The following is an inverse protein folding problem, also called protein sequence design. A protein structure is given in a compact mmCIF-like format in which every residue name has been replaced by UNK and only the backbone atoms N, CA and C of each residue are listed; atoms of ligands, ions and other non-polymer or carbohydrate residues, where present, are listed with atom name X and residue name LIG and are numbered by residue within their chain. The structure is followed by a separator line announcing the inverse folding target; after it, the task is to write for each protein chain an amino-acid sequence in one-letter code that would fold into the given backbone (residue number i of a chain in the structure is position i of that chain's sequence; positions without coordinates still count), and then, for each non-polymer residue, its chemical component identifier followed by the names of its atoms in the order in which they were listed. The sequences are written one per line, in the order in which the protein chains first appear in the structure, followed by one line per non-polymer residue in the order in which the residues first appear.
data_IF_146185192695
#
_entry.id   IF_146185192695
#
_cell.length_a   1.000
_cell.length_b   1.000
_cell.length_c   1.000
_cell.angle_alpha   90.00
_cell.angle_beta   90.00
_cell.angle_gamma   90.00
#
_symmetry.space_group_name_H-M   'P 1'
#
loop_
_entity.id
_entity.type
_entity.pdbx_description
1 polymer ?
#
# COMPACT_ATOMS: atom_id res chain seq x y z
N UNK A 1 53.69 -14.43 24.43
CA UNK A 1 52.81 -13.08 24.27
C UNK A 1 52.89 -13.11 22.37
N UNK A 2 51.54 -13.43 21.71
CA UNK A 2 51.41 -13.36 20.83
C UNK A 2 50.44 -14.24 20.37
N UNK A 3 48.76 -13.65 20.99
CA UNK A 3 47.66 -14.53 20.59
C UNK A 3 46.66 -13.15 20.41
N UNK A 4 46.92 -12.13 20.51
CA UNK A 4 45.89 -10.66 20.61
C UNK A 4 45.96 -10.05 19.20
N UNK A 5 47.00 -9.88 18.14
CA UNK A 5 47.01 -9.72 17.01
C UNK A 5 45.99 -9.91 15.81
N UNK A 6 45.99 -11.39 15.96
CA UNK A 6 45.31 -11.98 14.96
C UNK A 6 43.21 -12.12 15.29
N UNK A 7 42.74 -11.80 16.51
CA UNK A 7 41.29 -11.42 16.84
C UNK A 7 41.12 -10.01 16.37
N UNK A 8 42.08 -8.92 16.73
CA UNK A 8 41.72 -7.49 16.12
C UNK A 8 41.28 -7.48 14.64
N UNK A 9 42.40 -8.41 13.80
CA UNK A 9 42.00 -8.00 12.42
C UNK A 9 41.55 -9.03 11.80
N UNK A 10 40.93 -10.00 12.42
CA UNK A 10 39.41 -10.65 12.19
C UNK A 10 38.06 -9.70 12.20
N UNK A 11 38.13 -9.29 13.38
CA UNK A 11 36.66 -8.32 13.71
C UNK A 11 37.04 -7.29 12.86
N UNK A 12 37.84 -6.09 12.32
CA UNK A 12 38.22 -5.15 11.72
C UNK A 12 37.58 -5.71 10.37
N UNK A 13 38.23 -6.93 9.90
CA UNK A 13 37.62 -6.92 8.23
C UNK A 13 36.07 -7.58 8.78
N UNK A 14 35.53 -8.55 9.22
CA UNK A 14 34.00 -8.56 9.51
C UNK A 14 33.23 -7.08 9.35
N UNK A 15 33.83 -6.32 10.19
CA UNK A 15 33.08 -5.15 10.38
C UNK A 15 32.95 -4.60 8.94
N UNK A 16 34.24 -4.29 8.23
CA UNK A 16 34.60 -3.47 7.32
C UNK A 16 33.35 -4.24 5.63
N UNK A 17 33.55 -5.59 5.64
CA UNK A 17 32.69 -6.54 4.37
C UNK A 17 31.12 -6.16 5.25
N UNK A 18 30.58 -5.90 6.44
CA UNK A 18 29.23 -5.87 7.00
C UNK A 18 28.66 -4.52 6.30
N UNK A 19 29.86 -3.30 5.97
CA UNK A 19 29.36 -2.05 6.15
C UNK A 19 29.70 -1.68 4.83
N UNK A 20 30.17 -2.59 4.08
CA UNK A 20 30.23 -2.74 2.34
C UNK A 20 28.92 -3.46 2.01
N UNK A 21 28.26 -4.41 2.34
CA UNK A 21 27.25 -4.75 2.13
C UNK A 21 26.06 -4.23 2.28
N UNK A 22 25.73 -3.45 3.43
CA UNK A 22 24.67 -2.51 4.00
C UNK A 22 24.79 -1.12 3.06
N UNK A 23 26.35 -0.53 2.83
CA UNK A 23 26.10 0.43 1.69
C UNK A 23 25.50 -0.55 0.18
N UNK A 24 25.89 -1.21 -0.39
CA UNK A 24 25.80 -1.79 -1.53
C UNK A 24 23.98 -1.56 -1.77
N UNK A 25 23.71 -2.82 -0.35
CA UNK A 25 22.05 -2.59 -0.23
C UNK A 25 21.50 -1.28 -0.14
N UNK A 26 21.59 0.33 0.53
CA UNK A 26 21.29 1.23 0.34
C UNK A 26 21.49 1.65 -1.20
N UNK A 27 22.51 1.60 -2.04
CA UNK A 27 22.71 2.21 -3.52
C UNK A 27 21.81 1.04 -4.10
N UNK A 28 21.23 0.20 -3.76
CA UNK A 28 19.98 -0.65 -4.93
C UNK A 28 18.88 0.09 -4.24
N UNK A 29 18.51 0.26 -3.56
CA UNK A 29 17.43 1.24 -3.25
C UNK A 29 17.58 2.46 -4.12
N UNK A 30 18.32 3.73 -3.66
CA UNK A 30 18.98 4.97 -3.97
C UNK A 30 18.86 4.89 -5.66
N UNK A 31 19.77 3.70 -6.34
CA UNK A 31 19.62 3.72 -7.67
C UNK A 31 18.43 3.07 -8.13
N UNK A 32 17.45 2.55 -7.53
CA UNK A 32 15.97 2.37 -8.47
C UNK A 32 15.15 3.44 -8.87
N UNK A 33 15.25 3.45 -9.89
CA UNK A 33 14.68 4.41 -10.79
C UNK A 33 13.24 4.91 -10.17
N UNK A 34 13.23 6.16 -10.17
CA UNK A 34 11.92 6.71 -9.55
C UNK A 34 11.84 6.86 -8.18
N UNK A 35 12.67 6.83 -7.52
CA UNK A 35 12.60 6.60 -5.97
C UNK A 35 12.60 8.72 -5.94
N UNK A 36 11.64 8.74 -4.77
CA UNK A 36 11.39 9.78 -4.44
C UNK A 36 12.11 10.03 -3.07
N UNK A 37 11.92 8.79 -1.62
CA UNK A 37 12.29 9.15 -0.45
C UNK A 37 12.65 7.73 -0.26
N UNK A 38 13.80 7.64 0.62
CA UNK A 38 14.22 6.13 1.37
C UNK A 38 14.57 6.28 2.92
N UNK A 39 13.72 6.15 3.71
CA UNK A 39 14.81 6.22 5.08
C UNK A 39 15.05 4.74 5.19
N UNK A 40 16.60 4.75 5.58
CA UNK A 40 17.41 3.86 6.24
C UNK A 40 17.23 3.58 7.91
N UNK A 41 17.00 4.89 8.34
CA UNK A 41 17.16 5.46 9.60
C UNK A 41 18.30 5.53 10.26
N UNK A 42 18.96 5.25 9.51
CA UNK A 42 20.70 5.60 9.69
C UNK A 42 21.06 6.74 9.35
N UNK A 43 20.70 7.52 8.50
CA UNK A 43 21.07 8.70 8.27
C UNK A 43 20.35 9.80 8.85
N UNK A 44 20.60 10.86 9.41
CA UNK A 44 20.23 11.99 10.33
C UNK A 44 20.53 13.37 9.79
N UNK A 45 19.65 14.09 9.91
CA UNK A 45 20.37 15.18 9.66
C UNK A 45 21.48 16.09 10.45
N UNK A 46 22.16 16.77 9.45
CA UNK A 46 23.19 17.23 10.62
C UNK A 46 22.84 18.11 11.57
N UNK A 47 23.27 17.80 12.79
CA UNK A 47 23.39 18.97 13.65
C UNK A 47 21.83 18.82 14.39
N UNK A 48 20.94 19.98 15.05
CA UNK A 48 19.80 20.18 15.63
C UNK A 48 19.71 18.62 16.64
N UNK A 49 18.01 18.46 16.64
CA UNK A 49 17.38 17.28 17.02
C UNK A 49 17.85 15.83 16.35
N UNK A 50 18.78 15.72 15.60
CA UNK A 50 19.29 14.42 14.87
C UNK A 50 18.34 13.01 14.28
N UNK A 51 17.24 14.57 13.48
CA UNK A 51 15.95 13.84 13.12
C UNK A 51 16.35 12.53 12.13
N UNK A 52 15.49 11.53 11.49
CA UNK A 52 15.91 10.36 10.96
C UNK A 52 15.61 11.51 9.20
N UNK A 53 16.49 11.42 8.60
CA UNK A 53 16.27 12.10 6.74
C UNK A 53 16.21 11.03 6.04
N UNK A 54 15.47 11.28 4.56
CA UNK A 54 15.45 10.45 3.45
C UNK A 54 16.98 10.36 2.91
N UNK A 55 17.40 9.47 2.03
CA UNK A 55 17.93 9.61 0.88
C UNK A 55 17.16 9.72 -0.88
N UNK A 56 17.38 11.02 -0.85
CA UNK A 56 17.08 11.21 -2.25
C UNK A 56 17.27 11.18 -3.61
N UNK A 57 16.86 11.52 -4.42
CA UNK A 57 17.50 11.36 -5.95
C UNK A 57 18.48 13.30 -5.94
N UNK A 58 19.81 12.87 -6.87
CA UNK A 58 20.85 14.00 -6.67
C UNK A 58 20.31 15.36 -6.72
N UNK A 59 20.17 16.25 -6.81
CA UNK A 59 19.61 17.85 -7.07
C UNK A 59 18.48 17.80 -6.58
N UNK A 60 17.50 17.31 -5.59
CA UNK A 60 16.94 17.48 -4.49
C UNK A 60 17.31 18.31 -3.27
N UNK A 61 16.44 19.21 -2.99
CA UNK A 61 16.33 20.12 -1.91
C UNK A 61 16.81 20.13 -0.80
N UNK A 62 15.13 18.33 -0.65
CA UNK A 62 14.58 18.31 0.45
C UNK A 62 14.88 17.21 0.95
N UNK A 63 14.99 16.40 2.10
CA UNK A 63 15.86 15.33 2.73
C UNK A 63 14.31 14.88 3.67
N UNK A 64 13.35 15.45 3.81
CA UNK A 64 12.73 14.84 4.50
C UNK A 64 12.51 14.32 6.07
N UNK A 65 13.37 15.41 6.77
CA UNK A 65 13.28 14.79 7.88
C UNK A 65 11.98 14.63 8.87
N UNK A 66 12.08 13.30 9.84
CA UNK A 66 11.22 12.67 10.21
C UNK A 66 10.64 13.48 11.67
N UNK A 67 9.94 14.25 12.08
CA UNK A 67 9.15 14.60 13.29
C UNK A 67 8.79 13.58 14.16
N UNK A 68 8.62 14.05 15.46
CA UNK A 68 7.87 12.54 16.41
C UNK A 68 6.19 13.43 16.97
N UNK A 69 5.63 12.87 16.81
CA UNK A 69 4.07 13.34 17.39
C UNK A 69 3.16 12.15 18.38
N UNK A 70 2.43 12.24 19.06
CA UNK A 70 1.61 11.96 19.89
C UNK A 70 0.50 12.32 19.19
N UNK A 71 -0.61 11.76 18.04
CA UNK A 71 -1.39 12.22 17.62
C UNK A 71 -3.19 12.34 18.38
N UNK A 72 -3.00 11.58 19.49
CA UNK A 72 -4.09 12.14 20.53
C UNK A 72 -4.08 13.58 21.46
N UNK A 73 -2.82 13.63 21.57
CA UNK A 73 -2.31 15.41 22.13
C UNK A 73 -2.64 15.79 21.29
N UNK A 74 -2.58 15.72 19.81
CA UNK A 74 -2.45 17.04 19.30
C UNK A 74 -3.62 17.58 18.49
N UNK A 75 -4.64 16.00 18.64
CA UNK A 75 -6.21 16.29 17.76
C UNK A 75 -6.84 16.18 19.43
N UNK A 76 -7.14 15.55 20.44
CA UNK A 76 -7.91 16.05 21.37
C UNK A 76 -7.01 16.48 22.54
N UNK A 77 -5.82 16.86 22.04
CA UNK A 77 -5.27 17.78 23.97
C UNK A 77 -4.96 16.66 25.10
N UNK A 78 -4.92 15.03 24.80
CA UNK A 78 -5.05 14.73 25.80
C UNK A 78 -3.44 13.60 25.78
N UNK A 79 -2.76 13.04 27.00
CA UNK A 79 -1.80 12.27 27.03
C UNK A 79 -0.53 13.04 26.98
N UNK A 80 0.62 12.44 26.80
CA UNK A 80 2.01 13.78 26.43
C UNK A 80 1.99 13.71 25.39
N UNK A 81 3.71 14.09 25.37
CA UNK A 81 4.02 14.32 23.63
C UNK A 81 4.91 13.58 23.48
N UNK A 82 5.31 12.67 22.20
CA UNK A 82 5.96 12.21 22.09
C UNK A 82 7.66 12.28 21.59
N UNK A 83 8.49 11.70 22.08
CA UNK A 83 9.76 11.95 21.60
C UNK A 83 10.69 10.64 21.18
N UNK A 84 11.61 10.87 20.18
CA UNK A 84 12.09 10.20 19.24
C UNK A 84 12.64 8.60 20.20
N UNK A 85 12.68 8.56 21.85
CA UNK A 85 13.14 7.63 22.82
C UNK A 85 11.75 6.85 22.80
N UNK A 86 10.57 7.13 22.21
CA UNK A 86 9.49 6.16 22.24
C UNK A 86 9.59 5.39 21.12
N UNK A 87 10.71 5.57 20.26
CA UNK A 87 10.94 4.78 18.93
C UNK A 87 11.92 4.01 19.52
N UNK A 88 12.43 2.63 20.22
CA UNK A 88 13.34 1.97 20.40
C UNK A 88 14.17 1.73 19.37
N UNK A 89 15.42 1.38 19.04
CA UNK A 89 16.41 1.44 17.79
C UNK A 89 16.67 0.25 18.10
N UNK A 90 17.12 -1.05 16.90
CA UNK A 90 17.74 -2.11 16.86
C UNK A 90 18.80 -1.61 15.78
N UNK A 91 19.92 -2.13 16.59
CA UNK A 91 21.05 -1.56 15.95
C UNK A 91 21.59 -2.76 14.65
N UNK A 92 20.49 -3.52 14.16
CA UNK A 92 20.54 -4.34 13.13
C UNK A 92 19.42 -4.03 11.92
N UNK A 93 19.10 -4.37 11.03
CA UNK A 93 18.02 -4.58 9.48
C UNK A 93 18.58 -4.58 8.48
N UNK A 94 18.05 -4.42 8.05
CA UNK A 94 17.96 -4.37 6.21
C UNK A 94 19.35 -3.55 5.86
N UNK A 95 19.22 -2.52 6.01
CA UNK A 95 20.17 -1.55 6.09
C UNK A 95 21.32 -1.00 6.94
N UNK A 96 21.09 -1.69 8.47
CA UNK A 96 21.95 -1.35 9.82
C UNK A 96 21.19 -0.85 10.71
N UNK A 97 20.11 -0.47 10.79
CA UNK A 97 19.27 0.08 11.79
C UNK A 97 18.02 -0.17 11.42
N UNK A 98 16.83 -0.52 12.62
CA UNK A 98 15.42 -0.33 12.65
C UNK A 98 14.43 0.57 13.75
N UNK A 99 13.99 0.97 13.49
CA UNK A 99 13.08 1.53 14.35
C UNK A 99 11.86 0.79 15.24
N UNK A 100 11.18 0.52 16.17
CA UNK A 100 10.33 -0.24 16.95
C UNK A 100 9.27 0.75 16.63
N UNK A 101 8.09 0.23 16.32
CA UNK A 101 6.73 0.70 16.77
C UNK A 101 6.33 0.11 17.80
N UNK A 102 5.67 0.50 18.70
CA UNK A 102 5.39 -0.18 19.97
C UNK A 102 3.69 -0.45 20.16
N UNK A 103 3.70 -1.71 20.47
CA UNK A 103 2.18 -1.84 21.31
C UNK A 103 1.57 -0.68 21.76
N UNK A 104 0.13 0.07 20.90
CA UNK A 104 -0.50 0.91 22.03
C UNK A 104 -1.62 -0.16 23.29
N UNK A 105 -0.58 0.32 24.43
CA UNK A 105 -1.01 0.07 25.48
C UNK A 105 -1.73 1.09 26.10
N UNK A 106 -1.59 2.58 26.16
CA UNK A 106 -2.34 3.56 26.48
C UNK A 106 -2.97 4.40 25.71
N UNK A 107 -4.13 4.23 25.93
CA UNK A 107 -5.66 5.29 24.64
C UNK A 107 -5.31 6.53 24.32
N UNK A 108 -4.35 6.97 25.08
CA UNK A 108 -4.04 8.06 24.85
C UNK A 108 -2.71 8.70 24.25
N UNK A 109 -1.82 7.94 24.50
CA UNK A 109 -0.25 7.38 23.72
C UNK A 109 -0.25 6.90 21.80
N UNK A 110 -0.35 7.36 20.91
CA UNK A 110 -0.28 7.77 19.77
C UNK A 110 0.90 8.00 18.94
N UNK A 111 2.17 7.66 19.31
CA UNK A 111 3.28 8.27 18.82
C UNK A 111 3.21 8.02 17.77
N UNK A 112 4.08 8.42 16.35
CA UNK A 112 4.25 8.00 14.58
C UNK A 112 5.48 9.22 14.37
N UNK A 113 5.92 8.45 13.16
CA UNK A 113 7.16 9.37 12.55
C UNK A 113 6.60 10.38 12.26
N UNK A 114 7.00 11.38 11.10
CA UNK A 114 6.13 11.85 10.36
C UNK A 114 6.74 13.15 9.31
N UNK A 115 6.40 13.04 8.26
CA UNK A 115 6.65 14.43 7.60
C UNK A 115 5.89 15.33 7.75
N UNK A 116 6.10 16.75 8.63
CA UNK A 116 4.49 17.34 8.38
C UNK A 116 4.27 17.98 6.88
N UNK A 117 3.13 17.93 6.69
CA UNK A 117 2.48 18.52 5.69
C UNK A 117 2.88 20.36 5.49
N UNK A 118 3.42 21.33 6.21
CA UNK A 118 4.11 22.08 5.26
C UNK A 118 5.36 21.72 4.97
N UNK A 119 6.10 20.61 5.05
CA UNK A 119 7.27 20.52 4.33
C UNK A 119 6.85 19.40 3.34
N UNK A 120 5.92 18.66 2.95
CA UNK A 120 5.61 17.92 2.46
C UNK A 120 5.00 18.30 1.19
N UNK A 121 4.01 19.64 1.07
CA UNK A 121 3.38 20.21 -0.08
C UNK A 121 4.35 20.66 -1.21
N UNK A 122 3.76 20.48 -1.96
CA UNK A 122 4.31 20.66 -2.95
C UNK A 122 5.93 19.65 -3.41
N UNK A 123 6.31 18.93 -2.65
CA UNK A 123 7.14 18.16 -3.08
C UNK A 123 7.35 16.86 -4.17
N UNK A 124 8.13 16.19 -4.17
CA UNK A 124 7.73 15.13 -5.25
C UNK A 124 7.54 13.77 -4.01
N UNK A 125 7.25 14.06 -2.55
CA UNK A 125 6.85 12.74 -1.69
C UNK A 125 5.12 13.33 -1.90
N UNK A 126 5.10 14.67 -2.12
CA UNK A 126 3.47 14.86 -2.27
C UNK A 126 2.48 14.16 -3.71
N UNK A 127 2.57 13.40 -3.96
CA UNK A 127 2.33 12.46 -5.10
C UNK A 127 0.63 12.41 -5.30
N UNK A 128 0.05 13.15 -6.46
CA UNK A 128 -1.10 13.21 -6.04
C UNK A 128 -2.02 13.82 -7.27
N UNK A 129 -3.06 13.89 -7.85
CA UNK A 129 -3.48 14.55 -9.05
C UNK A 129 -3.79 13.04 -10.06
N UNK A 130 -4.07 13.29 -10.95
CA UNK A 130 -4.64 12.44 -12.32
C UNK A 130 -3.47 12.03 -12.79
N UNK A 131 -3.34 11.02 -13.56
CA UNK A 131 -2.07 10.21 -13.93
C UNK A 131 -0.81 9.84 -13.63
N UNK A 132 -1.32 9.70 -12.19
CA UNK A 132 0.05 9.53 -11.37
C UNK A 132 0.19 8.32 -10.84
N UNK A 133 1.39 7.62 -10.89
CA UNK A 133 1.57 6.48 -10.05
C UNK A 133 2.16 6.47 -8.80
N UNK A 134 2.32 5.42 -8.01
CA UNK A 134 2.92 5.37 -6.65
C UNK A 134 3.54 3.53 -6.30
N UNK A 135 4.62 3.62 -5.80
CA UNK A 135 4.88 2.81 -4.70
C UNK A 135 5.56 2.99 -4.15
N UNK A 136 4.79 2.01 -2.59
CA UNK A 136 5.62 2.09 -1.45
C UNK A 136 6.19 0.98 -0.99
N UNK A 137 7.12 1.20 -0.72
CA UNK A 137 7.92 -0.44 0.11
C UNK A 137 8.55 -0.09 1.25
N UNK A 138 8.54 -1.10 2.21
CA UNK A 138 8.85 -1.27 3.80
C UNK A 138 9.19 -2.19 4.09
N UNK A 139 10.43 -2.47 4.37
CA UNK A 139 10.46 -3.40 5.02
C UNK A 139 10.60 -3.82 6.85
N UNK A 140 9.90 -4.52 7.16
CA UNK A 140 9.44 -4.83 8.56
C UNK A 140 9.06 -6.29 9.11
N UNK A 141 9.32 -6.38 10.32
CA UNK A 141 9.06 -7.51 11.31
C UNK A 141 7.87 -6.99 11.66
N UNK A 142 6.62 -8.55 11.67
CA UNK A 142 5.23 -7.86 12.62
C UNK A 142 5.08 -8.61 14.11
N UNK A 143 5.01 -8.05 14.58
CA UNK A 143 4.57 -8.75 16.15
C UNK A 143 3.15 -8.51 16.24
N UNK A 144 2.38 -7.71 15.43
CA UNK A 144 1.02 -7.80 15.81
C UNK A 144 0.30 -6.42 14.66
N UNK A 145 -1.05 -6.48 15.05
CA UNK A 145 -1.51 -5.29 13.92
C UNK A 145 -1.48 -5.63 12.06
N UNK A 146 -2.47 -5.26 11.97
CA UNK A 146 -2.67 -4.97 10.22
C UNK A 146 -2.75 -3.58 9.56
N UNK A 147 -2.87 -2.80 10.52
CA UNK A 147 -2.85 -1.61 10.03
C UNK A 147 -2.00 -0.67 9.50
N UNK A 148 -1.46 0.59 8.94
CA UNK A 148 -0.23 1.33 8.32
C UNK A 148 0.84 1.29 8.69
N UNK A 149 1.74 0.74 7.54
CA UNK A 149 3.17 0.94 7.76
C UNK A 149 3.82 2.23 7.16
N UNK A 150 3.26 3.18 5.91
CA UNK A 150 3.75 4.01 5.51
C UNK A 150 2.58 4.46 4.37
N UNK A 151 2.76 6.07 4.78
CA UNK A 151 1.38 6.51 3.72
C UNK A 151 1.17 7.97 4.12
N UNK A 152 0.44 8.96 3.05
CA UNK A 152 -0.52 10.00 3.22
C UNK A 152 -1.67 9.15 3.24
N UNK A 153 -2.11 9.15 4.71
CA UNK A 153 -3.65 8.83 4.93
C UNK A 153 -4.48 9.38 6.49
N UNK A 154 -4.90 9.90 6.00
CA UNK A 154 -5.32 11.32 7.36
C UNK A 154 -7.18 10.87 7.07
N UNK A 155 -7.61 10.45 7.95
CA UNK A 155 -9.42 10.17 8.40
C UNK A 155 -10.19 11.34 8.40
N UNK A 156 -9.13 12.64 8.35
CA UNK A 156 -10.20 13.59 9.04
C UNK A 156 -10.36 14.34 10.53
N UNK A 157 -10.60 15.25 10.74
CA UNK A 157 -10.86 15.55 12.12
C UNK A 157 -12.19 15.35 12.45
N UNK A 158 -12.83 14.62 11.99
CA UNK A 158 -14.24 14.16 12.69
C UNK A 158 -14.19 13.66 13.97
N UNK A 159 -13.27 13.38 14.67
CA UNK A 159 -12.76 12.52 15.69
C UNK A 159 -13.43 13.56 17.19
N UNK A 160 -12.74 15.09 16.55
CA UNK A 160 -13.08 16.26 17.29
C UNK A 160 -14.94 16.12 17.58
N UNK A 161 -15.38 15.80 16.45
CA UNK A 161 -16.69 16.32 16.15
C UNK A 161 -17.65 15.03 16.65
N UNK A 162 -17.11 13.75 16.59
CA UNK A 162 -17.90 12.59 17.64
C UNK A 162 -18.54 13.02 19.54
N UNK A 163 -17.25 13.44 19.95
CA UNK A 163 -17.01 13.33 21.10
C UNK A 163 -17.69 15.32 21.46
N UNK A 164 -17.85 16.52 20.47
CA UNK A 164 -18.72 17.28 20.33
C UNK A 164 -19.92 16.79 20.78
N UNK A 165 -20.90 17.64 21.05
CA UNK A 165 -22.16 16.64 21.11
C UNK A 165 -23.27 17.33 19.77
N UNK A 166 -23.51 16.33 18.82
CA UNK A 166 -24.30 16.62 17.96
C UNK A 166 -23.85 16.78 16.25
N UNK A 167 -22.32 16.64 16.12
CA UNK A 167 -22.35 17.11 14.78
C UNK A 167 -22.05 15.65 14.71
N UNK A 168 -22.59 14.90 13.24
CA UNK A 168 -22.48 13.81 12.75
C UNK A 168 -21.56 13.56 11.93
N UNK A 169 -21.31 14.90 11.04
CA UNK A 169 -21.05 14.55 9.39
C UNK A 169 -19.97 14.44 9.27
N UNK A 170 -19.41 13.20 9.44
CA UNK A 170 -17.92 13.20 9.10
C UNK A 170 -17.50 13.71 7.73
N UNK A 171 -16.46 14.73 8.05
CA UNK A 171 -16.01 15.14 7.21
C UNK A 171 -14.95 14.27 6.04
N UNK A 172 -15.19 14.81 5.08
CA UNK A 172 -14.18 13.83 3.60
C UNK A 172 -12.36 13.89 4.49
N UNK A 173 -12.57 13.37 4.99
CA UNK A 173 -10.69 12.48 4.98
C UNK A 173 -9.60 12.82 3.99
N UNK A 174 -8.86 13.46 4.74
CA UNK A 174 -7.58 13.47 3.30
C UNK A 174 -6.23 12.35 3.34
N UNK A 175 -7.16 11.26 2.32
CA UNK A 175 -6.61 10.08 2.59
C UNK A 175 -5.90 10.28 1.14
N UNK A 176 -4.66 10.33 0.60
CA UNK A 176 -3.94 10.05 -0.93
C UNK A 176 -3.24 8.38 -0.86
N UNK A 177 -2.76 7.56 -0.25
CA UNK A 177 -2.14 6.87 -0.77
C UNK A 177 -1.79 6.03 0.58
N UNK A 178 -1.57 4.61 1.04
CA UNK A 178 -1.09 4.07 2.15
C UNK A 178 -0.64 2.67 1.92
N UNK A 179 0.06 2.53 2.32
CA UNK A 179 0.75 0.96 2.24
C UNK A 179 0.08 0.21 4.36
N UNK A 180 -0.46 -0.89 3.79
CA UNK A 180 -1.15 -1.72 5.09
C UNK A 180 -0.47 -2.90 5.44
N UNK A 181 -0.54 -3.34 6.81
CA UNK A 181 0.26 -4.74 6.85
C UNK A 181 -1.19 -5.85 6.33
N UNK A 182 -1.92 -5.82 5.99
CA UNK A 182 -2.92 -6.23 5.52
C UNK A 182 -4.60 -6.28 6.29
N UNK A 183 -5.12 -5.36 6.93
CA UNK A 183 -6.03 -5.04 7.14
C UNK A 183 -7.23 -5.96 7.64
N UNK A 184 -7.66 -6.54 6.52
CA UNK A 184 -8.70 -7.66 6.99
C UNK A 184 -8.17 -9.26 6.42
N UNK A 185 -6.39 -8.99 6.43
CA UNK A 185 -5.69 -10.18 5.45
C UNK A 185 -4.33 -10.12 6.64
N UNK A 186 -4.39 -10.03 8.03
CA UNK A 186 -3.69 -9.60 8.71
C UNK A 186 -1.99 -9.95 8.16
N UNK A 187 -1.00 -9.65 8.04
CA UNK A 187 -0.06 -9.85 7.85
C UNK A 187 0.44 -9.94 6.03
N UNK A 188 -0.72 -9.59 5.54
CA UNK A 188 -0.87 -9.36 3.84
C UNK A 188 0.13 -8.12 3.77
N UNK A 189 0.51 -7.56 2.61
CA UNK A 189 1.03 -6.48 2.27
C UNK A 189 -0.31 -5.91 1.56
N UNK A 190 -1.10 -4.47 1.83
CA UNK A 190 -2.39 -3.90 1.60
C UNK A 190 -1.62 -2.78 1.22
N UNK A 191 -2.20 -2.32 -0.35
CA UNK A 191 -2.49 -1.36 -0.66
C UNK A 191 -3.68 -0.11 -0.93
N UNK A 192 -3.70 0.96 -0.42
CA UNK A 192 -4.95 1.54 -0.70
C UNK A 192 -4.59 3.31 -1.30
N UNK A 193 -5.40 3.79 -1.88
CA UNK A 193 -5.45 4.70 -2.80
C UNK A 193 -6.64 5.30 -2.74
N UNK A 194 -6.60 6.76 -2.27
CA UNK A 194 -8.08 7.15 -2.16
C UNK A 194 -8.00 8.57 -3.22
N UNK A 195 -8.94 8.45 -4.49
CA UNK A 195 -9.31 10.25 -5.63
C UNK A 195 -9.81 11.12 -4.77
N UNK A 196 -10.80 10.90 -3.90
CA UNK A 196 -11.86 11.53 -3.29
C UNK A 196 -11.56 12.31 -2.15
N UNK A 197 -10.12 11.62 -1.28
CA UNK A 197 -10.27 11.75 0.12
C UNK A 197 -10.65 11.12 0.87
N UNK A 198 -11.83 10.30 0.93
CA UNK A 198 -12.36 9.51 1.42
C UNK A 198 -12.19 7.93 1.41
N UNK A 199 -12.55 7.45 2.14
CA UNK A 199 -11.92 5.55 2.80
C UNK A 199 -12.76 4.75 1.43
N UNK A 200 -11.84 4.03 0.97
CA UNK A 200 -12.06 3.02 0.08
C UNK A 200 -12.42 1.74 0.54
N UNK A 201 -12.68 1.38 1.71
CA UNK A 201 -13.22 0.96 2.55
C UNK A 201 -14.34 0.38 2.37
N UNK A 202 -15.28 1.19 2.11
CA UNK A 202 -16.78 1.35 1.98
C UNK A 202 -17.01 0.13 1.03
N UNK A 203 -16.71 -0.19 0.14
CA UNK A 203 -16.47 -1.15 -1.22
C UNK A 203 -16.04 -2.83 -0.64
N UNK A 204 -17.35 -3.59 -0.53
CA UNK A 204 -16.51 -5.28 -0.05
C UNK A 204 -15.62 -5.64 -1.00
N UNK A 205 -15.58 -5.32 -2.08
CA UNK A 205 -14.69 -5.75 -3.34
C UNK A 205 -13.13 -5.11 -3.25
N UNK A 206 -12.54 -4.17 -2.59
CA UNK A 206 -11.48 -3.55 -1.89
C UNK A 206 -11.01 -4.18 -0.89
N UNK A 207 -11.55 -4.72 0.03
CA UNK A 207 -11.15 -5.51 0.97
C UNK A 207 -10.06 -6.97 0.68
N UNK A 208 -10.55 -7.13 -0.63
CA UNK A 208 -9.87 -8.50 -0.63
C UNK A 208 -8.64 -8.33 -2.38
N UNK A 209 -8.74 -7.29 -2.84
CA UNK A 209 -8.36 -7.03 -4.28
C UNK A 209 -6.60 -6.23 -4.01
N UNK A 210 -6.63 -5.71 -3.48
CA UNK A 210 -5.34 -5.20 -3.06
C UNK A 210 -4.50 -5.87 -1.41
N UNK A 211 -4.80 -6.87 -1.37
CA UNK A 211 -3.81 -7.66 -0.55
C UNK A 211 -3.09 -8.86 -1.62
N UNK A 212 -1.60 -8.96 -1.19
CA UNK A 212 -1.15 -9.67 -1.60
C UNK A 212 -1.18 -11.24 -1.25
N UNK A 213 -0.89 -12.64 -2.00
CA UNK A 213 -1.68 -13.59 -1.34
C UNK A 213 -0.80 -14.67 -0.21
N UNK A 214 0.41 -14.03 -0.22
CA UNK A 214 1.09 -14.01 0.94
C UNK A 214 0.93 -13.64 2.57
N UNK A 215 1.39 -13.88 3.15
CA UNK A 215 0.85 -13.04 4.82
C UNK A 215 2.62 -13.43 5.84
N UNK A 216 3.15 -12.22 6.10
CA UNK A 216 3.83 -12.23 7.35
C UNK A 216 3.41 -13.25 8.22
N UNK A 217 4.12 -13.91 9.24
CA UNK A 217 3.93 -14.46 10.59
C UNK A 217 3.89 -13.26 11.63
N UNK A 218 3.24 -13.40 12.68
CA UNK A 218 3.70 -13.14 13.59
C UNK A 218 5.02 -13.63 14.56
N UNK A 219 5.81 -12.21 14.54
CA UNK A 219 7.26 -12.99 15.24
C UNK A 219 6.61 -12.09 16.68
N UNK A 220 7.25 -12.86 17.93
CA UNK A 220 6.82 -12.74 19.31
C UNK A 220 8.21 -11.02 19.80
N UNK A 221 7.26 -10.81 20.37
CA UNK A 221 7.82 -9.18 20.82
C UNK A 221 9.43 -9.13 21.98
N UNK A 222 9.58 -10.70 22.62
CA UNK A 222 10.73 -11.13 22.58
C UNK A 222 11.70 -12.12 22.70
N UNK A 223 11.53 -12.23 21.37
CA UNK A 223 12.24 -12.65 20.15
C UNK A 223 13.52 -12.46 20.13
N UNK A 224 14.73 -13.76 20.37
CA UNK A 224 15.69 -13.36 20.18
C UNK A 224 16.71 -13.02 18.83
N UNK A 225 17.54 -12.50 18.75
CA UNK A 225 18.10 -11.17 17.53
C UNK A 225 18.25 -12.98 16.20
N UNK A 226 18.62 -14.09 16.25
CA UNK A 226 18.75 -14.77 15.31
C UNK A 226 17.29 -15.04 14.78
N UNK A 227 16.27 -14.96 15.71
CA UNK A 227 14.53 -14.86 14.96
C UNK A 227 14.92 -13.79 14.39
N UNK A 228 14.67 -12.45 14.59
CA UNK A 228 14.87 -11.14 14.04
C UNK A 228 15.53 -11.03 13.25
N UNK A 229 16.54 -11.68 13.16
CA UNK A 229 17.44 -11.42 11.77
C UNK A 229 16.68 -12.16 10.68
N UNK A 230 15.93 -13.64 10.69
CA UNK A 230 15.19 -13.85 9.87
C UNK A 230 14.27 -13.63 9.42
N UNK A 231 13.45 -12.62 10.09
CA UNK A 231 11.73 -12.63 9.90
C UNK A 231 11.26 -11.36 9.16
N UNK A 232 12.61 -10.51 8.51
CA UNK A 232 12.39 -9.63 7.93
C UNK A 232 11.56 -9.75 6.46
N UNK A 233 10.46 -8.71 6.24
CA UNK A 233 10.01 -9.18 5.03
C UNK A 233 9.63 -7.95 4.36
N UNK A 234 9.17 -7.65 2.67
CA UNK A 234 9.50 -6.55 1.92
C UNK A 234 8.24 -6.52 2.05
N UNK A 235 7.16 -5.53 2.08
CA UNK A 235 6.12 -5.47 2.16
C UNK A 235 5.96 -3.95 0.90
N UNK A 236 5.04 -4.09 -0.10
CA UNK A 236 4.65 -2.95 -0.89
C UNK A 236 3.38 -3.14 -1.51
N UNK A 237 3.09 -1.82 -2.11
CA UNK A 237 1.99 -1.53 -2.66
C UNK A 237 2.37 -1.28 -4.27
N UNK A 238 1.99 -1.23 -5.58
CA UNK A 238 2.03 -0.60 -6.29
C UNK A 238 0.44 0.07 -7.37
N UNK A 239 0.56 1.63 -7.32
CA UNK A 239 -0.40 2.03 -7.98
C UNK A 239 -0.17 2.09 -9.99
N UNK A 240 -0.51 1.01 -10.56
CA UNK A 240 -0.31 1.85 -12.09
C UNK A 240 -1.11 2.29 -12.43
N UNK A 241 -1.19 3.36 -12.44
CA UNK A 241 -2.23 4.52 -13.33
C UNK A 241 -2.27 4.18 -14.71
N UNK A 242 -1.35 3.63 -15.42
CA UNK A 242 -1.54 3.14 -16.99
C UNK A 242 -2.25 1.87 -16.93
N UNK A 243 -2.49 0.87 -16.50
CA UNK A 243 -3.13 -0.53 -16.39
C UNK A 243 -4.82 -0.30 -15.43
N UNK A 244 -4.99 1.08 -14.65
CA UNK A 244 -5.35 1.02 -13.60
C UNK A 244 -5.42 -0.55 -12.60
N UNK A 245 -4.45 -0.64 -12.10
CA UNK A 245 -3.85 -1.55 -10.98
C UNK A 245 -3.35 -0.66 -9.99
N UNK A 246 -4.04 -1.66 -8.45
CA UNK A 246 -3.23 -1.25 -7.60
C UNK A 246 -2.92 -2.51 -6.94
N UNK A 247 -1.82 -3.46 -6.39
CA UNK A 247 -1.68 -4.39 -5.86
C UNK A 247 -0.73 -4.32 -4.82
N UNK A 248 -0.93 -5.36 -4.06
CA UNK A 248 -0.38 -5.39 -2.78
C UNK A 248 0.90 -6.82 -3.15
N UNK A 249 2.23 -6.35 -2.90
CA UNK A 249 3.09 -7.45 -2.66
C UNK A 249 3.60 -7.65 -1.25
N UNK A 250 3.95 -9.34 -1.18
CA UNK A 250 4.95 -9.38 0.01
C UNK A 250 5.83 -10.19 -0.39
N UNK A 251 7.27 -9.75 -0.52
CA UNK A 251 8.44 -10.80 -0.72
C UNK A 251 8.24 -10.66 -1.87
N UNK A 252 7.67 -9.74 -2.88
CA UNK A 252 8.33 -9.97 -4.12
C UNK A 252 7.12 -10.68 -5.24
N UNK A 253 5.81 -11.39 -4.23
CA UNK A 253 4.91 -11.72 -4.68
C UNK A 253 3.58 -11.13 -4.87
N UNK A 254 2.93 -10.73 -6.03
CA UNK A 254 1.83 -10.27 -5.96
C UNK A 254 0.54 -10.92 -5.18
N UNK A 255 -0.67 -10.17 -5.24
CA UNK A 255 -1.99 -10.62 -4.77
C UNK A 255 -2.79 -10.71 -6.21
N UNK A 256 -2.28 -10.68 -7.21
CA UNK A 256 -3.05 -10.64 -8.75
C UNK A 256 -2.76 -12.32 -8.57
N UNK A 257 -4.11 -12.42 -9.15
CA UNK A 257 -4.82 -14.12 -9.37
C UNK A 257 -6.35 -14.16 -9.74
N UNK A 258 -6.16 -14.63 -10.51
CA UNK A 258 -7.45 -15.24 -10.89
C UNK A 258 -8.46 -15.60 -10.22
N UNK A 259 -10.08 -15.28 -10.08
CA UNK A 259 -10.61 -16.21 -9.23
C UNK A 259 -12.23 -16.82 -10.39
N UNK A 260 -11.63 -18.28 -10.37
CA UNK A 260 -12.76 -18.63 -11.01
C UNK A 260 -13.86 -18.73 -10.11
N UNK A 261 -14.69 -19.03 -11.11
CA UNK A 261 -16.36 -19.28 -10.42
C UNK A 261 -16.96 -18.28 -9.36
N UNK A 262 -16.36 -16.75 -9.79
CA UNK A 262 -17.02 -15.88 -8.79
C UNK A 262 -18.66 -15.45 -8.63
N UNK A 263 -19.23 -16.65 -9.43
CA UNK A 263 -20.72 -16.60 -8.69
C UNK A 263 -21.14 -17.35 -7.52
N UNK A 264 -19.75 -18.16 -6.90
CA UNK A 264 -20.18 -18.63 -6.21
C UNK A 264 -19.57 -18.26 -4.88
N UNK A 265 -20.66 -18.03 -3.85
CA UNK A 265 -20.06 -17.30 -2.36
C UNK A 265 -20.27 -15.84 -2.16
N UNK A 266 -20.57 -15.08 -0.99
CA UNK A 266 -20.11 -13.98 -0.03
C UNK A 266 -19.80 -12.52 -1.38
N UNK A 267 -18.69 -12.41 -1.40
CA UNK A 267 -17.98 -11.19 -1.40
C UNK A 267 -17.94 -11.40 -2.85
N UNK A 268 -18.00 -12.46 -3.51
CA UNK A 268 -18.14 -12.77 -5.01
C UNK A 268 -18.84 -12.61 -5.37
N UNK A 269 -20.16 -12.62 -5.18
CA UNK A 269 -21.29 -12.63 -5.87
C UNK A 269 -21.83 -11.30 -5.92
N UNK A 270 -21.26 -10.78 -4.89
CA UNK A 270 -21.15 -9.22 -5.31
C UNK A 270 -20.98 -8.69 -6.22
N UNK A 271 -19.16 -9.17 -6.19
CA UNK A 271 -18.64 -8.85 -7.68
C UNK A 271 -19.38 -9.33 -8.91
N UNK A 272 -19.96 -10.50 -9.01
CA UNK A 272 -20.49 -11.05 -10.13
C UNK A 272 -21.70 -10.09 -10.15
N UNK A 273 -22.71 -9.94 -9.16
CA UNK A 273 -24.02 -9.19 -9.79
C UNK A 273 -23.79 -8.16 -9.96
N UNK A 274 -22.64 -6.84 -9.63
CA UNK A 274 -22.06 -5.54 -10.07
C UNK A 274 -21.48 -5.67 -11.51
N UNK A 275 -20.88 -6.63 -11.83
CA UNK A 275 -20.61 -7.17 -13.38
C UNK A 275 -21.86 -6.82 -14.25
N UNK A 276 -22.83 -8.26 -13.78
CA UNK A 276 -23.83 -8.51 -14.79
C UNK A 276 -24.98 -7.37 -14.79
N UNK A 277 -25.06 -6.16 -13.70
CA UNK A 277 -25.62 -5.21 -13.64
C UNK A 277 -24.74 -3.95 -14.71
N UNK A 278 -23.82 -4.13 -14.91
CA UNK A 278 -22.45 -3.16 -15.66
C UNK A 278 -23.15 -3.75 -17.10
N UNK A 279 -23.03 -4.89 -17.20
CA UNK A 279 -23.19 -5.06 -18.56
C UNK A 279 -24.65 -5.44 -19.17
N UNK A 280 -25.19 -6.03 -18.46
CA UNK A 280 -26.80 -6.52 -18.60
C UNK A 280 -27.70 -6.05 -18.33
N UNK A 281 -27.83 -4.69 -17.20
CA UNK A 281 -28.94 -4.40 -16.36
C UNK A 281 -28.56 -2.77 -15.71
N UNK A 282 -28.09 -2.40 -16.69
CA UNK A 282 -27.66 -0.68 -16.54
C UNK A 282 -28.99 -0.49 -16.17
N UNK A 283 -29.49 0.11 -14.75
CA UNK A 283 -30.45 0.94 -15.00
C UNK A 283 -30.44 2.22 -15.39
N UNK A 284 -31.65 2.70 -16.89
CA UNK A 284 -31.21 3.36 -17.56
C UNK A 284 -31.52 5.16 -16.39
N UNK A 285 -31.01 6.20 -16.45
CA UNK A 285 -30.43 7.02 -16.03
C UNK A 285 -29.45 7.17 -14.87
N UNK A 286 -28.74 5.79 -13.84
CA UNK A 286 -28.21 5.92 -13.23
C UNK A 286 -26.96 6.03 -13.69
N UNK A 287 -26.05 7.48 -13.44
CA UNK A 287 -24.78 7.24 -13.37
C UNK A 287 -23.86 6.57 -12.40
N UNK A 288 -22.50 6.24 -12.64
CA UNK A 288 -21.67 5.48 -11.61
C UNK A 288 -21.92 6.58 -10.63
N UNK A 289 -22.11 5.85 -9.34
CA UNK A 289 -22.47 7.18 -7.97
C UNK A 289 -23.12 7.24 -7.62
N UNK A 290 -24.36 6.95 -8.13
CA UNK A 290 -25.80 7.30 -7.93
C UNK A 290 -26.38 6.57 -6.72
N UNK A 291 -25.50 4.86 -6.47
CA UNK A 291 -25.63 4.53 -5.21
C UNK A 291 -25.28 4.71 -4.23
N UNK A 292 -25.97 4.55 -2.97
CA UNK A 292 -25.25 5.45 -1.24
C UNK A 292 -24.58 4.34 -1.05
N UNK A 293 -25.15 3.07 -1.42
CA UNK A 293 -23.87 2.08 -0.99
C UNK A 293 -22.40 1.78 -1.37
N UNK A 294 -22.46 2.41 -2.49
CA UNK A 294 -21.32 2.24 -3.71
C UNK A 294 -21.22 3.65 -3.92
N UNK A 295 -20.44 4.75 -3.33
CA UNK A 295 -20.01 6.03 -3.71
C UNK A 295 -19.16 6.01 -5.30
N UNK A 296 -19.26 7.31 -6.26
CA UNK A 296 -18.99 7.01 -7.21
C UNK A 296 -17.53 6.29 -7.68
N UNK A 297 -16.51 6.57 -6.40
CA UNK A 297 -15.32 5.91 -7.23
C UNK A 297 -15.16 4.70 -7.16
N UNK A 298 -15.76 3.46 -6.66
CA UNK A 298 -15.78 2.51 -6.11
C UNK A 298 -16.38 1.10 -7.17
N UNK A 299 -17.54 2.14 -8.05
CA UNK A 299 -17.81 1.21 -9.13
C UNK A 299 -17.35 1.37 -10.40
N UNK A 300 -16.48 1.06 -10.48
CA UNK A 300 -16.02 1.10 -12.04
C UNK A 300 -15.62 0.00 -12.68
N UNK A 301 -16.25 -0.35 -13.58
CA UNK A 301 -16.30 -1.17 -14.64
C UNK A 301 -15.76 -0.88 -16.04
N UNK A 302 -14.55 -0.68 -16.11
CA UNK A 302 -13.75 -0.27 -17.39
C UNK A 302 -14.29 -0.55 -18.52
N UNK A 303 -14.55 -0.32 -19.71
CA UNK A 303 -15.39 -0.43 -20.87
C UNK A 303 -13.75 -1.43 -21.12
N UNK A 304 -14.82 -3.23 -21.47
CA UNK A 304 -14.02 -3.92 -21.49
C UNK A 304 -14.30 -4.47 -22.98
N UNK A 305 -13.88 -3.32 -24.01
CA UNK A 305 -14.36 -3.80 -25.58
C UNK A 305 -13.45 -4.38 -26.46
N UNK A 306 -12.12 -4.42 -25.50
CA UNK A 306 -10.86 -4.90 -26.95
C UNK A 306 -10.38 -6.29 -25.83
N UNK A 307 -10.58 -7.55 -26.02
CA UNK A 307 -10.42 -8.65 -25.21
C UNK A 307 -8.69 -8.65 -25.28
N UNK A 308 -8.04 -9.19 -24.41
CA UNK A 308 -6.60 -9.23 -23.94
C UNK A 308 -6.23 -10.66 -25.29
N UNK A 309 -7.11 -11.53 -24.86
CA UNK A 309 -6.65 -13.01 -25.78
C UNK A 309 -8.10 -13.57 -26.20
N UNK A 310 -8.53 -14.10 -26.86
CA UNK A 310 -9.51 -15.07 -27.36
C UNK A 310 -9.44 -16.14 -27.78
N UNK A 311 -9.64 -17.39 -26.74
CA UNK A 311 -9.70 -18.86 -27.57
C UNK A 311 -11.19 -19.12 -27.75
N UNK A 312 -11.19 -20.07 -28.87
CA UNK A 312 -12.37 -20.78 -28.99
C UNK A 312 -12.65 -21.87 -28.47
N UNK A 313 -14.21 -21.98 -27.87
CA UNK A 313 -13.99 -23.34 -26.55
C UNK A 313 -14.66 -24.81 -27.58
N UNK A 314 -15.99 -24.01 -28.56
CA UNK A 314 -16.50 -24.64 -28.98
C UNK A 314 -16.82 -23.60 -30.66
N UNK A 315 -17.01 -24.82 -31.96
CA UNK A 315 -17.29 -24.36 -33.29
C UNK A 315 -18.51 -25.27 -33.89
N UNK A 316 -19.51 -24.95 -34.54
CA UNK A 316 -20.59 -24.95 -34.88
C UNK A 316 -21.15 -24.50 -36.14
N UNK A 317 -21.89 -24.74 -36.93
CA UNK A 317 -22.39 -24.42 -38.07
C UNK A 317 -23.61 -22.99 -37.53
N UNK A 318 -24.08 -23.31 -36.32
CA UNK A 318 -24.75 -22.37 -35.68
C UNK A 318 -24.31 -21.61 -34.22
N UNK A 319 -23.61 -22.13 -34.47
CA UNK A 319 -23.00 -21.05 -33.03
C UNK A 319 -21.36 -21.21 -32.44
N UNK A 320 -20.63 -20.30 -32.17
CA UNK A 320 -19.19 -20.36 -31.77
C UNK A 320 -19.45 -20.15 -30.26
N UNK A 321 -18.69 -21.04 -29.63
CA UNK A 321 -17.70 -19.98 -27.92
C UNK A 321 -16.91 -19.62 -28.14
N UNK A 322 -16.77 -18.88 -27.49
CA UNK A 322 -15.08 -18.11 -27.17
C UNK A 322 -15.37 -17.74 -25.64
N UNK A 323 -13.92 -18.27 -25.22
CA UNK A 323 -13.31 -17.55 -23.81
C UNK A 323 -12.38 -16.40 -24.35
N UNK A 324 -13.03 -15.11 -23.82
CA UNK A 324 -12.47 -14.09 -23.75
C UNK A 324 -12.04 -13.46 -22.49
N UNK A 325 -10.44 -13.37 -22.59
CA UNK A 325 -10.13 -12.84 -21.40
C UNK A 325 -9.42 -11.01 -21.55
N UNK A 326 -10.04 -10.07 -20.50
CA UNK A 326 -10.49 -8.70 -20.31
C UNK A 326 -9.08 -8.46 -19.59
N UNK A 327 -8.93 -7.34 -18.88
CA UNK A 327 -8.06 -6.49 -17.99
C UNK A 327 -8.44 -7.28 -16.80
N UNK A 328 -9.63 -7.24 -15.98
CA UNK A 328 -10.15 -8.11 -15.10
C UNK A 328 -11.12 -8.93 -15.16
N UNK A 329 -11.64 -9.69 -16.29
CA UNK A 329 -12.74 -10.53 -16.10
C UNK A 329 -12.51 -11.39 -17.23
N UNK A 330 -12.76 -12.55 -17.21
CA UNK A 330 -12.59 -13.65 -18.17
C UNK A 330 -14.29 -14.19 -18.13
N UNK A 331 -14.43 -14.05 -19.71
CA UNK A 331 -16.01 -14.22 -19.90
C UNK A 331 -16.02 -15.69 -21.29
N UNK A 332 -16.85 -16.52 -21.07
CA UNK A 332 -17.20 -17.21 -22.34
C UNK A 332 -18.54 -16.29 -22.70
N UNK A 333 -18.17 -16.07 -24.04
CA UNK A 333 -19.33 -15.79 -25.27
C UNK A 333 -19.78 -16.45 -26.69
N UNK A 334 -21.08 -16.88 -26.18
CA UNK A 334 -21.54 -17.57 -27.15
C UNK A 334 -22.42 -16.38 -28.23
N UNK A 335 -21.82 -16.78 -29.76
CA UNK A 335 -21.93 -16.17 -30.56
C UNK A 335 -22.73 -17.00 -31.71
N UNK A 336 -23.95 -16.52 -32.64
CA UNK A 336 -24.39 -16.92 -33.59
C UNK A 336 -24.20 -16.11 -34.48
N UNK A 337 -23.98 -16.77 -35.77
CA UNK A 337 -23.62 -16.03 -36.91
C UNK A 337 -25.23 -15.60 -37.74
N UNK A 338 -24.90 -14.44 -38.37
CA UNK A 338 -26.18 -13.32 -38.99
C UNK A 338 -26.12 -13.57 -40.09
N UNK A 339 -27.19 -13.15 -40.78
CA UNK A 339 -27.69 -13.31 -42.37
C UNK A 339 -26.66 -12.33 -43.29
N UNK A 340 -25.94 -11.64 -42.43
CA UNK A 340 -24.85 -11.05 -43.14
C UNK A 340 -23.39 -11.33 -42.74
N UNK A 341 -23.57 -12.42 -42.60
CA UNK A 341 -22.31 -12.94 -41.94
C UNK A 341 -21.19 -12.52 -40.69
N UNK A 342 -21.90 -11.63 -40.20
CA UNK A 342 -21.17 -10.95 -39.55
C UNK A 342 -22.05 -12.12 -38.08
N UNK A 343 -21.68 -11.85 -36.35
CA UNK A 343 -21.79 -12.82 -35.15
C UNK A 343 -22.10 -12.10 -34.41
N UNK A 344 -23.14 -12.35 -33.93
CA UNK A 344 -24.02 -11.83 -32.62
C UNK A 344 -23.78 -12.37 -31.41
N UNK A 345 -23.58 -11.62 -30.45
CA UNK A 345 -23.58 -12.33 -29.23
C UNK A 345 -24.85 -12.36 -28.59
N UNK A 346 -24.88 -13.61 -27.98
CA UNK A 346 -26.07 -13.99 -27.62
C UNK A 346 -26.25 -14.28 -25.95
N UNK A 347 -25.17 -14.68 -25.46
CA UNK A 347 -25.11 -14.83 -24.04
C UNK A 347 -23.36 -14.56 -23.65
N UNK A 348 -23.31 -14.31 -22.60
CA UNK A 348 -22.17 -13.68 -21.75
C UNK A 348 -21.80 -14.45 -20.57
N UNK A 349 -21.39 -15.39 -20.08
CA UNK A 349 -20.61 -16.02 -18.94
C UNK A 349 -19.34 -15.61 -18.19
N UNK A 350 -19.61 -14.69 -17.07
CA UNK A 350 -18.63 -14.46 -16.23
C UNK A 350 -17.85 -15.85 -16.06
N UNK A 351 -16.63 -16.02 -15.59
CA UNK A 351 -15.87 -17.00 -15.97
C UNK A 351 -15.01 -17.25 -14.47
N UNK A 352 -14.27 -15.69 -14.57
CA UNK A 352 -13.23 -15.69 -13.34
C UNK A 352 -13.36 -14.09 -13.59
N UNK A 353 -12.73 -13.76 -12.43
CA UNK A 353 -12.51 -12.17 -11.80
C UNK A 353 -11.16 -12.35 -11.60
N UNK A 354 -10.11 -11.28 -11.62
CA UNK A 354 -9.02 -10.64 -11.06
C UNK A 354 -9.10 -9.98 -10.05
N UNK A 355 -8.42 -10.38 -8.83
CA UNK A 355 -8.70 -10.56 -7.39
C UNK A 355 -7.81 -9.57 -7.09
N UNK A 356 -7.10 -8.83 -7.71
CA UNK A 356 -5.86 -7.68 -8.07
C UNK A 356 -6.05 -7.49 -9.77
N UNK A 357 -6.45 -6.58 -10.15
CA UNK A 357 -6.16 -5.09 -9.97
C UNK A 357 -7.35 -4.54 -9.25
N UNK A 358 -7.27 -3.83 -8.74
CA UNK A 358 -8.25 -2.34 -8.15
C UNK A 358 -8.73 -1.76 -9.56
N UNK A 359 -10.11 -1.45 -9.43
CA UNK A 359 -10.47 -0.99 -10.37
C UNK A 359 -11.03 0.82 -9.88
N UNK A 360 -10.00 0.83 -10.53
CA UNK A 360 -9.55 2.75 -10.42
C UNK A 360 -9.23 3.48 -11.27
N UNK A 361 -9.60 4.01 -11.86
CA UNK A 361 -9.15 4.80 -13.01
C UNK A 361 -8.70 5.99 -12.86
N UNK A 362 -8.81 6.35 -11.88
CA UNK A 362 -8.82 7.82 -11.40
C UNK A 362 -7.45 8.10 -10.67
N UNK A 363 -7.36 9.39 -10.51
CA UNK A 363 -5.57 10.17 -9.57
C UNK A 363 -5.76 9.70 -8.33
N UNK A 364 -5.13 10.22 -7.70
CA UNK A 364 -4.86 10.30 -6.25
C UNK A 364 -5.16 11.76 -5.81
N UNK A 365 -5.68 11.53 -4.74
CA UNK A 365 -6.73 12.65 -4.06
C UNK A 365 -5.22 14.01 -4.06
N UNK A 366 -5.97 15.22 -4.20
CA UNK A 366 -5.54 16.35 -4.47
C UNK A 366 -6.30 17.68 -3.01
N UNK A 367 -5.75 17.71 -2.14
CA UNK A 367 -6.15 18.65 -1.42
C UNK A 367 -6.62 19.73 -2.01
N UNK A 368 -7.96 20.39 -0.99
CA UNK A 368 -8.00 21.57 -1.53
C UNK A 368 -7.68 23.24 -1.55
N UNK A 369 -6.45 23.22 -0.68
CA UNK A 369 -5.58 23.77 -0.30
C UNK A 369 -4.45 23.19 0.10
N UNK A 370 -3.53 24.02 0.06
CA UNK A 370 -2.30 23.62 0.54
C UNK A 370 -1.90 23.42 2.38
N UNK A 371 -2.60 23.71 3.22
CA UNK A 371 -2.85 23.54 4.51
C UNK A 371 -3.65 22.72 4.47
N UNK A 372 -4.53 21.59 3.67
CA UNK A 372 -5.64 20.92 3.69
C UNK A 372 -4.73 19.53 3.34
N UNK A 373 -3.99 18.85 3.52
CA UNK A 373 -3.33 17.26 3.06
C UNK A 373 -2.74 16.71 4.33
N UNK A 374 -2.98 15.61 4.57
CA UNK A 374 -2.17 14.90 5.59
C UNK A 374 -0.99 14.89 5.55
N UNK A 375 -0.08 14.80 6.49
CA UNK A 375 1.10 14.35 6.97
C UNK A 375 1.47 13.22 5.99
N UNK A 376 2.79 12.74 5.71
CA UNK A 376 3.46 11.60 5.24
C UNK A 376 3.60 10.65 6.78
N UNK A 377 3.13 9.65 7.51
CA UNK A 377 3.84 9.27 8.31
C UNK A 377 3.81 7.47 8.29
N UNK A 378 4.84 7.52 9.03
CA UNK A 378 5.64 5.87 8.96
C UNK A 378 5.15 5.21 10.39
N UNK A 379 4.97 3.85 10.33
CA UNK A 379 4.37 3.18 11.58
C UNK A 379 2.69 3.39 11.97
N UNK A 380 1.91 4.21 11.50
CA UNK A 380 0.59 4.87 11.74
C UNK A 380 0.47 5.41 10.76
N UNK A 381 -0.91 5.46 9.92
CA UNK A 381 -1.96 6.22 9.61
C UNK A 381 -2.44 7.58 11.26
N UNK A 382 -2.94 8.59 10.46
CA UNK A 382 -3.87 9.51 11.23
C UNK A 382 -5.24 8.98 11.60
N UNK A 383 -6.03 7.76 12.41
CA UNK A 383 -7.27 7.03 12.05
C UNK A 383 -8.25 7.42 13.09
N UNK A 384 -9.57 7.55 12.98
CA UNK A 384 -10.32 7.69 13.67
C UNK A 384 -10.96 7.00 15.05
N UNK A 385 -10.17 5.32 14.88
CA UNK A 385 -10.15 4.50 15.99
C UNK A 385 -8.84 4.71 16.43
N UNK A 386 -8.80 4.84 17.65
CA UNK A 386 -7.74 5.11 19.03
C UNK A 386 -6.46 3.50 18.45
N UNK A 387 -7.22 2.66 18.53
CA UNK A 387 -6.69 0.85 18.93
C UNK A 387 -6.20 0.41 17.35
N UNK A 388 -5.99 1.13 16.53
CA UNK A 388 -5.35 0.61 15.37
C UNK A 388 -4.09 1.02 15.11
N UNK A 389 -3.63 0.03 14.78
CA UNK A 389 -1.73 0.11 14.38
C UNK A 389 -0.97 -1.11 14.02
N UNK A 390 0.39 -0.54 13.63
CA UNK A 390 0.93 -2.04 13.27
C UNK A 390 1.97 -1.80 14.76
N UNK A 391 2.33 -2.99 14.72
CA UNK A 391 3.38 -3.14 16.07
C UNK A 391 4.91 -4.25 15.57
N UNK A 392 5.85 -3.47 15.60
CA UNK A 392 6.96 -4.57 15.33
C UNK A 392 8.28 -3.63 14.91
N UNK A 393 8.79 -4.04 14.21
CA UNK A 393 10.16 -3.61 13.51
C UNK A 393 10.18 -2.38 11.92
N UNK A 394 10.54 -1.51 11.46
CA UNK A 394 10.64 -1.15 10.31
C UNK A 394 12.06 -0.76 10.27
N UNK A 395 12.54 -1.25 8.98
CA UNK A 395 14.02 -1.54 8.48
C UNK A 395 14.30 -0.46 7.75
N UNK A 396 13.45 0.11 7.11
CA UNK A 396 13.28 0.90 5.86
C UNK A 396 12.02 1.19 5.66
N UNK A 397 11.87 2.43 4.54
CA UNK A 397 10.86 2.86 3.92
C UNK A 397 10.71 3.60 2.60
N UNK A 398 10.93 3.05 1.73
CA UNK A 398 10.47 3.82 0.30
C UNK A 398 9.63 3.95 -0.25
N UNK A 399 9.42 5.43 -0.99
CA UNK A 399 8.77 6.01 -1.80
C UNK A 399 9.47 6.11 -3.53
N UNK A 400 8.57 5.65 -4.42
CA UNK A 400 9.03 5.89 -5.99
C UNK A 400 7.35 6.63 -6.36
N UNK A 401 7.79 7.45 -7.60
CA UNK A 401 6.85 8.32 -8.24
C UNK A 401 6.66 7.52 -9.28
N UNK A 402 6.01 6.33 -9.10
CA UNK A 402 6.03 5.31 -10.84
C UNK A 402 5.67 4.09 -9.91
N UNK A 403 4.70 2.96 -10.46
CA UNK A 403 4.53 1.56 -10.40
C UNK A 403 6.07 1.20 -10.52
N UNK A 404 6.89 0.15 -9.83
CA UNK A 404 7.68 -0.78 -9.45
C UNK A 404 7.12 -1.70 -10.26
N UNK A 405 8.37 -2.75 -11.44
CA UNK A 405 8.24 -4.01 -11.78
C UNK A 405 8.18 -5.09 -11.24
N UNK A 406 7.39 -6.36 -11.49
CA UNK A 406 8.10 -7.19 -10.66
C UNK A 406 8.90 -7.41 -10.04
N UNK A 407 10.23 -7.43 -11.07
CA UNK A 407 11.57 -7.54 -11.17
C UNK A 407 12.00 -6.45 -10.50
N UNK A 408 12.06 -5.45 -9.93
CA UNK A 408 12.41 -4.23 -9.39
C UNK A 408 11.81 -4.89 -7.81
N UNK A 409 10.58 -4.85 -7.65
CA UNK A 409 9.78 -5.60 -6.10
C UNK A 409 10.38 -7.07 -5.73
N UNK A 410 11.12 -7.86 -6.69
CA UNK A 410 11.83 -9.05 -6.20
C UNK A 410 13.23 -8.81 -5.95
N UNK A 411 13.86 -7.52 -6.66
CA UNK A 411 15.36 -7.09 -6.18
C UNK A 411 15.52 -6.45 -4.96
N UNK A 412 14.31 -5.35 -4.65
CA UNK A 412 14.43 -4.72 -3.16
C UNK A 412 13.95 -5.72 -2.30
N UNK A 413 13.20 -6.72 -2.33
CA UNK A 413 12.91 -7.81 -1.08
C UNK A 413 14.17 -8.68 -1.21
N UNK A 414 14.96 -9.34 -1.62
CA UNK A 414 16.48 -9.85 -1.68
C UNK A 414 16.99 -9.22 -0.50
N UNK A 415 17.36 -7.60 -0.72
CA UNK A 415 17.58 -6.77 0.63
C UNK A 415 17.11 -7.12 1.88
N UNK A 416 16.27 -7.93 2.64
CA UNK A 416 15.16 -8.28 3.72
C UNK A 416 16.43 -8.99 4.26
N UNK A 417 16.95 -10.30 3.24
CA UNK A 417 17.35 -11.08 3.75
C UNK A 417 19.30 -10.46 4.72
N UNK A 418 19.82 -11.16 5.58
CA UNK A 418 21.22 -10.61 5.99
C UNK A 418 22.29 -11.96 5.46
#
# INVERSE_FOLDING_TARGET
MKPFLATVFILTVSASIRAEDLESKRQTVVNTPGLVAFWDFVKREPGGEHRFTAHVPGGSSTEYPLDVANYVKDYWGQGRAASYADFPLLGRGPFGQAVRIRKETDPNFRPFLFVPRSRLHDTPLDIKGDGRSVSVVVWAIRESGNHALAGIWHEGTDLHQKETAGIRKVERGQRQYALFAGLNKAGSACGHVSENGASSFLNKYALHKCNSLGQSPEVPADSSDDVLDRSWHCFAMTLDHQRDELTGWLDGQSGDRWLENPSRGGLLQSAYNAYMQGHWHRTPGKQPGEDPSFPEDQFYNPPEDHPLSVKVLDESSDQRTEQREYRFTKVNVTLKPSADGSFTETTRDLVALRLNPWWYPHGIYTPSDDGSGGPFTIGRVIHSARTVGFTGWIGGVAVFDRALSAEELVSLTSLATQ
#
